data_IF_241425755164
#
_entry.id   IF_241425755164
#
_cell.length_a   1.000
_cell.length_b   1.000
_cell.length_c   1.000
_cell.angle_alpha   90.00
_cell.angle_beta   90.00
_cell.angle_gamma   90.00
#
_symmetry.space_group_name_H-M   'P 1'
#
loop_
_entity.id
_entity.type
_entity.pdbx_description
1 polymer ?
#
# COMPACT_ATOMS: atom_id res chain seq x y z
N UNK A 1 -1.59 26.04 10.73
CA UNK A 1 -1.27 24.40 11.15
C UNK A 1 -2.00 23.76 10.13
N UNK A 2 -1.74 23.00 9.14
CA UNK A 2 -2.85 21.49 8.77
C UNK A 2 -2.86 20.54 9.75
N UNK A 3 -3.95 19.88 10.20
CA UNK A 3 -3.98 19.04 10.56
C UNK A 3 -3.32 17.72 9.98
N UNK A 4 -2.49 16.78 11.24
CA UNK A 4 -2.58 15.38 10.57
C UNK A 4 -3.56 14.62 9.35
N UNK A 5 -3.63 14.02 8.22
CA UNK A 5 -4.64 13.30 7.94
C UNK A 5 -5.03 12.22 8.79
N UNK A 6 -6.54 11.67 8.90
CA UNK A 6 -7.10 11.37 9.84
C UNK A 6 -6.88 9.36 8.71
N UNK A 7 -6.03 8.73 10.06
CA UNK A 7 -5.40 7.39 9.63
C UNK A 7 -6.33 6.24 8.93
N UNK A 8 -7.71 6.65 9.04
CA UNK A 8 -8.72 5.60 8.70
C UNK A 8 -9.20 6.23 7.27
N UNK A 9 -8.83 7.14 6.83
CA UNK A 9 -8.80 7.87 5.58
C UNK A 9 -7.73 7.85 4.68
N UNK A 10 -6.85 7.95 5.99
CA UNK A 10 -5.48 7.01 4.64
C UNK A 10 -5.42 5.53 4.49
N UNK A 11 -6.18 4.60 5.23
CA UNK A 11 -6.42 3.05 5.02
C UNK A 11 -7.33 3.01 3.77
N UNK A 12 -8.26 3.82 3.83
CA UNK A 12 -9.32 3.86 3.35
C UNK A 12 -8.30 4.07 1.35
N UNK A 13 -7.75 4.95 1.42
CA UNK A 13 -6.94 5.43 0.38
C UNK A 13 -5.83 4.39 -0.25
N UNK A 14 -5.16 3.60 1.31
CA UNK A 14 -4.70 2.37 0.63
C UNK A 14 -5.28 1.31 0.11
N UNK A 15 -6.05 1.34 0.61
CA UNK A 15 -7.19 0.04 0.47
C UNK A 15 -7.65 0.11 -1.36
N UNK A 16 -7.79 1.43 -1.73
CA UNK A 16 -8.06 1.68 -3.51
C UNK A 16 -6.87 1.70 -4.09
N UNK A 17 -5.91 1.90 -3.77
CA UNK A 17 -4.41 1.65 -4.63
C UNK A 17 -2.90 1.29 -3.58
N UNK A 18 -1.97 0.62 -4.19
CA UNK A 18 -0.93 0.47 -3.48
C UNK A 18 -0.41 1.66 -3.40
N UNK A 19 0.88 2.14 -2.16
CA UNK A 19 1.23 3.15 -1.87
C UNK A 19 0.48 4.56 -2.01
N UNK A 20 -0.47 4.96 -1.99
CA UNK A 20 -1.52 6.20 -2.43
C UNK A 20 -1.76 6.81 -0.89
N UNK A 21 -1.80 5.62 0.19
CA UNK A 21 -1.82 6.04 1.30
C UNK A 21 -0.44 6.59 2.24
N UNK A 22 0.60 6.40 1.72
CA UNK A 22 1.72 6.75 2.26
C UNK A 22 1.94 8.26 1.48
N UNK A 23 1.46 8.59 0.08
CA UNK A 23 1.67 9.86 -0.37
C UNK A 23 0.75 10.48 0.50
N UNK A 24 -0.67 10.61 0.98
CA UNK A 24 -1.05 11.55 1.57
C UNK A 24 -0.64 11.67 3.17
N UNK A 25 0.23 10.94 3.32
CA UNK A 25 0.62 11.19 4.42
C UNK A 25 2.35 12.02 4.50
N UNK A 26 2.89 12.01 3.52
CA UNK A 26 3.82 12.89 2.55
C UNK A 26 5.07 12.24 2.54
N UNK A 27 5.21 10.55 2.46
CA UNK A 27 5.75 9.44 2.50
C UNK A 27 5.63 9.07 0.92
N UNK A 28 6.01 9.86 -0.12
CA UNK A 28 5.47 9.52 -1.26
C UNK A 28 6.93 8.47 -2.04
N UNK A 29 7.79 8.73 -1.33
CA UNK A 29 9.12 7.86 -1.51
C UNK A 29 8.62 6.41 -1.42
N UNK A 30 7.83 6.23 -0.13
CA UNK A 30 7.63 4.51 0.21
C UNK A 30 6.39 4.42 -0.31
N UNK A 31 5.53 5.53 -0.91
CA UNK A 31 4.25 4.69 -1.23
C UNK A 31 5.07 4.44 -3.25
N UNK A 32 5.63 5.25 -3.94
CA UNK A 32 6.12 4.77 -4.80
C UNK A 32 6.85 3.29 -4.60
N UNK A 33 7.66 3.31 -4.04
CA UNK A 33 8.23 1.93 -3.67
C UNK A 33 7.21 0.76 -3.50
N UNK A 34 6.00 0.73 -2.74
CA UNK A 34 4.97 -0.34 -2.49
C UNK A 34 4.04 -0.54 -3.98
N UNK A 35 3.55 0.33 -4.93
CA UNK A 35 3.29 0.30 -5.92
C UNK A 35 4.39 -0.31 -7.03
N UNK A 36 5.35 0.54 -7.33
CA UNK A 36 6.60 0.05 -7.99
C UNK A 36 6.81 -2.01 -7.73
N UNK A 37 6.88 -1.97 -6.36
CA UNK A 37 7.24 -3.97 -5.89
C UNK A 37 5.40 -4.28 -6.27
N UNK A 38 4.43 -4.11 -6.07
CA UNK A 38 3.17 -4.62 -6.31
C UNK A 38 3.07 -4.69 -7.56
N UNK A 39 3.46 -3.68 -8.29
CA UNK A 39 3.00 -3.99 -10.01
C UNK A 39 4.20 -5.26 -10.42
N UNK A 40 5.58 -5.14 -10.30
CA UNK A 40 6.66 -5.97 -10.52
C UNK A 40 6.11 -7.58 -10.09
N UNK A 41 5.72 -7.41 -8.93
CA UNK A 41 5.29 -9.13 -7.94
C UNK A 41 4.25 -9.17 -8.62
N UNK A 42 3.35 -8.44 -8.79
CA UNK A 42 2.15 -8.93 -9.55
C UNK A 42 2.04 -9.38 -10.93
N UNK A 43 2.56 -8.82 -11.79
CA UNK A 43 3.31 -8.96 -13.16
C UNK A 43 4.09 -10.37 -12.73
N UNK A 44 5.37 -10.38 -12.14
CA UNK A 44 5.96 -11.55 -11.84
C UNK A 44 5.58 -12.46 -11.71
N UNK A 45 4.20 -13.33 -10.38
CA UNK A 45 4.17 -14.34 -10.56
C UNK A 45 2.92 -14.52 -11.60
N UNK A 46 2.58 -13.52 -12.06
CA UNK A 46 1.43 -14.28 -13.61
C UNK A 46 2.29 -15.02 -13.93
N UNK A 47 3.84 -15.43 -14.19
CA UNK A 47 4.72 -16.12 -15.18
C UNK A 47 4.66 -17.29 -14.57
N UNK A 48 4.68 -17.24 -13.35
CA UNK A 48 5.01 -18.71 -12.45
C UNK A 48 3.49 -19.57 -11.83
N UNK A 49 2.59 -18.71 -12.08
CA UNK A 49 1.26 -19.18 -11.63
C UNK A 49 0.84 -20.41 -12.84
N UNK A 50 0.07 -21.62 -12.05
CA UNK A 50 -0.22 -22.51 -12.67
C UNK A 50 -1.62 -22.40 -13.51
N UNK A 51 -1.36 -22.90 -14.78
CA UNK A 51 -2.36 -22.53 -15.81
C UNK A 51 -4.09 -22.32 -14.86
N UNK A 52 -4.35 -23.13 -14.07
CA UNK A 52 -5.44 -23.48 -12.89
C UNK A 52 -5.87 -22.25 -12.19
N UNK A 53 -4.18 -21.29 -11.74
CA UNK A 53 -4.57 -20.53 -10.68
C UNK A 53 -5.61 -18.97 -11.39
N UNK A 54 -6.50 -18.90 -10.75
CA UNK A 54 -7.53 -17.92 -10.59
C UNK A 54 -6.72 -16.49 -10.79
N UNK A 55 -7.59 -15.47 -10.73
CA UNK A 55 -7.01 -13.89 -10.50
C UNK A 55 -5.67 -13.62 -9.54
N UNK A 56 -6.48 -14.16 -8.16
CA UNK A 56 -5.43 -13.85 -7.31
C UNK A 56 -4.56 -14.27 -6.79
N UNK A 57 -4.38 -15.68 -7.69
CA UNK A 57 -3.29 -16.85 -7.13
C UNK A 57 -1.97 -16.03 -8.60
N UNK A 58 -2.59 -16.00 -9.51
CA UNK A 58 -1.97 -15.39 -10.84
C UNK A 58 -1.04 -14.37 -10.14
N UNK A 59 -1.90 -13.35 -9.24
CA UNK A 59 -1.01 -11.92 -8.84
C UNK A 59 -0.44 -11.64 -7.24
N UNK A 60 -0.43 -13.14 -6.84
CA UNK A 60 -0.32 -13.27 -5.83
C UNK A 60 0.98 -12.30 -4.64
N UNK A 61 1.86 -12.31 -6.11
CA UNK A 61 2.79 -10.98 -5.18
C UNK A 61 2.76 -9.71 -5.23
N UNK A 62 1.80 -9.15 -6.40
CA UNK A 62 1.55 -8.05 -5.86
C UNK A 62 0.16 -7.94 -4.75
N UNK A 63 -0.94 -8.55 -4.76
CA UNK A 63 -1.73 -8.48 -3.35
C UNK A 63 -1.24 -8.75 -2.33
N UNK A 64 0.32 -9.55 -2.00
CA UNK A 64 1.02 -9.53 -1.16
C UNK A 64 1.54 -8.01 -0.82
N UNK A 65 2.24 -7.51 -1.74
CA UNK A 65 2.82 -6.13 -1.21
C UNK A 65 1.85 -5.25 -0.74
N UNK A 66 0.57 -5.25 -1.46
CA UNK A 66 -0.40 -4.18 -1.38
C UNK A 66 -1.00 -4.43 -0.06
N UNK A 67 -1.50 -6.09 0.30
CA UNK A 67 -1.93 -5.94 1.43
C UNK A 67 -0.97 -5.82 2.75
N UNK A 68 0.33 -5.81 2.65
CA UNK A 68 1.79 -5.39 3.37
C UNK A 68 1.81 -4.04 3.89
N UNK A 69 1.39 -3.04 2.97
CA UNK A 69 1.41 -1.80 2.57
C UNK A 69 -0.29 -0.75 3.36
N UNK A 70 -1.12 -1.66 3.78
CA UNK A 70 -2.33 -1.34 4.39
C UNK A 70 -1.83 -0.77 5.76
N UNK A 71 -1.80 -1.89 6.42
CA UNK A 71 -1.19 -1.94 8.44
C UNK A 71 0.01 -0.80 8.01
N UNK A 72 1.26 -0.42 7.59
CA UNK A 72 2.07 0.20 7.30
C UNK A 72 1.78 1.61 7.12
N UNK A 73 0.90 1.74 6.17
CA UNK A 73 0.76 3.33 5.61
C UNK A 73 -0.54 3.49 7.33
N UNK A 74 -1.12 3.16 7.96
CA UNK A 74 -2.25 3.12 8.72
C UNK A 74 -1.81 3.76 9.96
N UNK A 75 -0.80 2.78 10.31
CA UNK A 75 0.06 2.76 11.59
C UNK A 75 1.29 4.37 11.52
N UNK A 76 1.95 4.36 10.37
CA UNK A 76 2.72 5.94 10.13
C UNK A 76 1.47 6.78 10.10
N UNK A 77 0.11 7.03 9.93
CA UNK A 77 -0.49 7.92 10.07
C UNK A 77 -1.00 8.17 11.60
N UNK A 78 -1.40 7.23 11.89
CA UNK A 78 -1.35 6.92 13.74
C UNK A 78 -0.93 7.58 14.45
N UNK A 79 0.37 7.13 13.88
CA UNK A 79 1.78 7.61 14.43
C UNK A 79 2.05 9.23 14.59
N UNK A 80 1.35 9.73 13.34
CA UNK A 80 1.61 11.32 13.53
C UNK A 80 0.47 11.73 14.11
N UNK A 81 -0.66 11.37 14.20
CA UNK A 81 -1.04 11.72 14.84
C UNK A 81 -1.34 11.58 16.53
N UNK A 82 -0.16 10.65 17.00
CA UNK A 82 -0.29 10.45 18.02
C UNK A 82 0.91 11.31 18.59
N UNK A 83 1.97 11.93 17.29
CA UNK A 83 3.19 12.76 17.99
C UNK A 83 3.46 13.62 17.41
N UNK A 84 1.89 14.83 17.00
CA UNK A 84 1.78 15.37 16.64
C UNK A 84 2.86 15.89 15.30
N UNK A 85 3.39 15.26 14.48
CA UNK A 85 3.95 15.30 13.21
C UNK A 85 3.00 15.52 12.40
N UNK A 86 3.91 15.83 11.05
CA UNK A 86 3.07 16.17 9.74
C UNK A 86 4.30 14.96 8.91
#
# INVERSE_FOLDING_TARGET
MRSPPDPRLVLLIAMALPGMGHVMIGRAARGLGFALFALVLGWLTTKFAAPDAGVIGRHAGGFLVWAISLPDAYRSARMDVALGRR
#
